data_IF_353486691743
#
_entry.id   IF_353486691743
#
_cell.length_a   1.000
_cell.length_b   1.000
_cell.length_c   1.000
_cell.angle_alpha   90.00
_cell.angle_beta   90.00
_cell.angle_gamma   90.00
#
_symmetry.space_group_name_H-M   'P 1'
#
loop_
_entity.id
_entity.type
_entity.pdbx_description
1 polymer ?
#
# COMPACT_ATOMS: atom_id res chain seq x y z
N UNK A 1 -24.79 -7.06 1.32
CA UNK A 1 -23.32 -6.93 0.30
C UNK A 1 -22.60 -6.07 -0.29
N UNK A 2 -23.68 -5.50 -1.04
CA UNK A 2 -22.97 -4.00 -2.18
C UNK A 2 -23.58 -3.00 -1.16
N UNK A 3 -23.98 -2.78 -0.07
CA UNK A 3 -24.31 -1.87 0.81
C UNK A 3 -23.43 -2.11 1.71
N UNK A 4 -23.53 -3.20 2.62
CA UNK A 4 -22.33 -3.03 3.50
C UNK A 4 -20.63 -2.28 3.13
N UNK A 5 -20.75 -3.15 1.75
CA UNK A 5 -19.48 -2.57 1.44
C UNK A 5 -19.30 -1.32 1.36
N UNK A 6 -20.41 -0.36 0.97
CA UNK A 6 -20.59 0.35 0.53
C UNK A 6 -20.15 1.72 2.12
N UNK A 7 -20.49 0.92 3.03
CA UNK A 7 -20.76 1.32 4.58
C UNK A 7 -19.51 1.43 5.26
N UNK A 8 -19.09 0.22 4.40
CA UNK A 8 -17.48 -0.19 5.55
C UNK A 8 -16.16 0.70 4.05
N UNK A 9 -16.72 1.18 3.27
CA UNK A 9 -15.53 2.38 2.26
C UNK A 9 -15.83 3.41 3.07
N UNK A 10 -17.00 3.97 3.44
CA UNK A 10 -17.36 5.19 3.68
C UNK A 10 -16.34 5.25 5.74
N UNK A 11 -16.62 4.52 6.21
CA UNK A 11 -15.70 4.43 7.53
C UNK A 11 -14.00 3.82 7.97
N UNK A 12 -13.99 3.30 6.71
CA UNK A 12 -12.55 2.20 6.61
C UNK A 12 -11.42 3.44 5.64
N UNK A 13 -12.42 4.12 4.71
CA UNK A 13 -11.92 5.19 3.79
C UNK A 13 -11.66 6.03 5.03
N UNK A 14 -9.52 6.39 5.04
CA UNK A 14 -8.90 7.58 5.56
C UNK A 14 -8.27 8.72 4.92
N UNK A 15 -7.91 9.77 5.33
CA UNK A 15 -6.49 10.78 4.33
C UNK A 15 -5.76 9.85 4.94
N UNK A 16 -5.04 8.89 5.73
CA UNK A 16 -3.99 8.32 5.91
C UNK A 16 -3.83 6.77 5.36
N UNK A 17 -3.10 6.19 5.23
CA UNK A 17 -2.84 4.84 3.94
C UNK A 17 -1.58 3.72 4.53
N UNK A 18 -0.56 4.49 5.39
CA UNK A 18 0.74 3.97 5.46
C UNK A 18 0.21 2.93 6.66
N UNK A 19 0.98 1.49 6.65
CA UNK A 19 0.99 0.80 7.57
C UNK A 19 2.53 -0.05 7.56
N UNK A 20 2.66 -0.22 8.88
CA UNK A 20 3.94 -1.22 9.04
C UNK A 20 3.91 -2.37 7.99
N UNK A 21 5.05 -3.28 7.20
CA UNK A 21 5.52 -3.96 7.00
C UNK A 21 4.98 -4.38 5.20
N UNK A 22 5.14 -3.06 4.89
CA UNK A 22 4.74 -2.50 3.54
C UNK A 22 5.62 -1.76 2.71
N UNK A 23 6.01 -2.13 1.47
CA UNK A 23 7.48 -1.21 0.49
C UNK A 23 6.37 -0.36 -0.05
N UNK A 24 6.99 0.78 0.22
CA UNK A 24 6.96 2.12 -0.20
C UNK A 24 8.04 2.57 -1.62
N UNK A 25 7.47 3.53 -2.01
CA UNK A 25 8.77 4.16 -3.08
C UNK A 25 8.81 5.65 -2.37
N UNK A 26 9.80 6.48 -2.19
CA UNK A 26 10.14 7.35 -2.15
C UNK A 26 9.81 8.94 -2.72
N UNK A 27 9.21 9.66 -3.05
CA UNK A 27 8.93 10.60 -4.09
C UNK A 27 9.31 11.62 -3.35
N UNK A 28 9.70 12.31 -2.20
CA UNK A 28 10.54 13.07 -2.18
C UNK A 28 11.18 13.98 -2.50
N UNK A 29 11.30 15.08 -3.48
CA UNK A 29 12.07 15.94 -4.36
C UNK A 29 13.29 16.47 -3.55
N UNK A 30 12.78 16.82 -2.02
CA UNK A 30 14.15 17.09 -1.00
C UNK A 30 15.07 15.94 -0.48
N UNK A 31 15.14 14.66 -0.95
CA UNK A 31 15.68 13.43 -0.90
C UNK A 31 16.14 13.59 -1.97
N UNK A 32 16.02 14.28 -2.98
CA UNK A 32 16.81 13.55 -4.73
C UNK A 32 18.04 13.71 -4.01
N UNK A 33 18.63 15.03 -3.69
CA UNK A 33 20.15 15.50 -3.69
C UNK A 33 20.93 13.62 -2.73
N UNK A 34 20.12 13.34 -1.79
CA UNK A 34 20.57 12.36 -1.26
C UNK A 34 20.64 10.78 -1.66
N UNK A 35 19.88 10.84 -2.71
CA UNK A 35 19.97 9.57 -3.41
C UNK A 35 19.00 8.82 -3.26
N UNK A 36 17.69 9.42 -2.60
CA UNK A 36 16.58 8.54 -2.04
C UNK A 36 15.61 8.45 -3.09
N UNK A 37 15.41 9.70 -4.39
CA UNK A 37 14.04 9.99 -4.70
C UNK A 37 14.14 8.23 -5.76
N UNK A 38 12.65 7.85 -6.07
CA UNK A 38 12.36 6.87 -6.65
C UNK A 38 12.89 5.57 -6.03
N UNK A 39 13.13 5.46 -5.15
CA UNK A 39 14.64 4.43 -4.05
C UNK A 39 13.08 3.94 -3.48
N UNK A 40 13.10 2.59 -2.78
CA UNK A 40 12.12 1.71 -2.28
C UNK A 40 12.26 1.42 -1.08
N UNK A 41 11.89 1.77 0.11
CA UNK A 41 11.87 0.79 1.48
C UNK A 41 10.76 0.30 1.81
N UNK A 42 11.11 -0.23 3.11
CA UNK A 42 10.07 -1.43 3.90
C UNK A 42 9.49 -0.41 4.89
N UNK A 43 8.72 0.30 5.34
CA UNK A 43 7.90 0.74 6.52
C UNK A 43 7.82 -0.18 7.57
N UNK A 44 9.19 0.05 8.32
CA UNK A 44 9.26 -0.68 10.21
C UNK A 44 8.54 0.03 10.97
N UNK A 45 7.75 1.48 11.17
CA UNK A 45 7.35 2.10 12.41
C UNK A 45 6.53 2.76 11.18
N UNK A 46 5.25 3.24 11.80
CA UNK A 46 4.07 4.70 11.65
C UNK A 46 4.04 5.65 12.99
N UNK A 47 4.65 6.54 12.82
CA UNK A 47 4.62 7.56 13.59
C UNK A 47 2.89 8.53 13.25
N UNK A 48 2.18 8.97 14.36
CA UNK A 48 1.20 9.63 14.39
C UNK A 48 0.02 9.45 13.14
N UNK A 49 0.34 8.28 12.93
CA UNK A 49 -0.27 7.74 11.27
C UNK A 49 0.02 8.19 10.07
N UNK A 50 0.97 9.24 9.73
CA UNK A 50 1.01 10.17 8.07
C UNK A 50 2.48 9.71 8.32
N UNK A 51 3.64 9.26 8.96
CA UNK A 51 4.97 9.37 8.87
C UNK A 51 5.42 8.19 9.19
N UNK A 52 5.86 7.46 8.25
CA UNK A 52 6.39 6.25 7.93
C UNK A 52 8.70 6.59 8.66
N UNK A 53 9.08 5.53 9.59
CA UNK A 53 10.15 5.36 9.64
C UNK A 53 10.98 4.18 8.40
N UNK A 54 11.17 4.80 6.98
CA UNK A 54 11.21 3.63 6.19
C UNK A 54 12.81 2.80 6.33
N UNK A 55 12.99 1.59 6.22
CA UNK A 55 14.34 1.07 5.86
C UNK A 55 14.74 1.03 4.56
N UNK A 56 15.71 1.76 4.12
CA UNK A 56 15.72 1.86 2.60
C UNK A 56 16.39 0.48 1.84
N UNK A 57 15.72 0.01 1.00
CA UNK A 57 16.61 -1.58 1.01
C UNK A 57 17.85 -1.75 0.04
N UNK A 58 18.09 -0.83 -0.39
CA UNK A 58 19.33 -0.39 -1.27
C UNK A 58 20.94 -0.38 0.18
N UNK A 59 20.29 0.65 0.99
CA UNK A 59 21.45 1.15 1.74
C UNK A 59 21.37 1.08 3.05
N UNK A 60 19.84 0.46 3.29
CA UNK A 60 19.63 0.04 5.10
C UNK A 60 19.68 1.29 5.77
N UNK A 61 19.28 2.83 5.08
CA UNK A 61 19.41 3.79 6.30
C UNK A 61 17.75 4.23 6.47
N UNK A 62 17.84 4.58 7.19
CA UNK A 62 16.16 4.67 8.35
C UNK A 62 16.36 6.01 7.94
N UNK A 63 14.77 6.15 6.80
CA UNK A 63 14.32 8.22 6.93
C UNK A 63 13.06 7.77 7.37
N UNK A 64 12.70 8.99 8.24
CA UNK A 64 11.09 9.79 8.16
C UNK A 64 10.90 10.71 7.48
N UNK A 65 9.51 10.00 6.40
CA UNK A 65 9.34 10.36 5.17
C UNK A 65 7.35 10.66 5.78
N UNK A 66 7.05 11.69 5.47
CA UNK A 66 5.37 11.72 5.24
C UNK A 66 4.76 10.86 4.16
N UNK A 67 3.53 10.34 4.70
CA UNK A 67 3.04 9.33 3.64
C UNK A 67 2.44 10.39 2.03
N UNK A 68 2.72 11.92 2.08
CA UNK A 68 2.73 12.52 1.27
C UNK A 68 3.11 12.59 0.51
N UNK A 69 4.81 12.23 0.79
CA UNK A 69 5.94 11.96 -0.24
C UNK A 69 6.41 10.70 -0.36
N UNK A 70 5.48 9.67 -0.31
CA UNK A 70 5.93 8.35 -0.55
C UNK A 70 4.79 7.85 -1.52
N UNK A 71 4.50 6.53 -2.41
CA UNK A 71 4.11 6.17 -2.98
C UNK A 71 3.72 4.59 -2.92
N UNK A 72 2.52 3.72 -3.15
CA UNK A 72 2.30 2.68 -2.94
C UNK A 72 3.14 1.84 -3.62
N UNK A 73 3.90 0.28 -3.44
CA UNK A 73 4.39 0.03 -4.66
C UNK A 73 3.17 -1.28 -5.18
N UNK A 74 2.97 -1.30 -6.24
CA UNK A 74 2.16 -2.49 -6.83
C UNK A 74 3.23 -3.87 -7.13
N UNK A 75 3.43 -4.74 -6.70
CA UNK A 75 4.24 -6.29 -6.79
C UNK A 75 3.69 -6.31 -8.25
N UNK A 76 4.82 -7.62 -8.85
CA UNK A 76 4.13 -8.48 -9.33
C UNK A 76 3.16 -9.04 -9.49
N UNK A 77 2.46 -9.89 -10.66
CA UNK A 77 1.28 -10.61 -11.01
C UNK A 77 1.38 -12.03 -9.64
N UNK A 78 0.92 -12.25 -9.23
CA UNK A 78 0.93 -13.29 -8.05
C UNK A 78 1.88 -13.00 -6.70
N UNK A 79 2.55 -11.64 -6.46
CA UNK A 79 3.05 -11.57 -5.50
C UNK A 79 1.46 -10.83 -4.20
N UNK A 80 2.35 -10.17 -2.69
CA UNK A 80 1.74 -10.17 -1.99
C UNK A 80 1.28 -8.39 -1.65
N UNK A 81 0.15 -8.43 -1.33
CA UNK A 81 -0.21 -6.68 -1.58
C UNK A 81 -1.45 -6.55 0.19
N UNK A 82 -0.74 -5.61 0.64
CA UNK A 82 -1.88 -5.26 1.63
C UNK A 82 -2.64 -4.45 1.16
N UNK A 83 -4.26 -4.68 1.66
CA UNK A 83 -4.95 -3.53 1.59
C UNK A 83 -5.37 -2.22 2.17
N UNK A 84 -4.56 -0.70 1.82
CA UNK A 84 -4.10 0.10 3.03
C UNK A 84 -5.27 0.76 2.96
N UNK A 85 -6.82 1.14 1.85
CA UNK A 85 -7.77 1.76 2.33
C UNK A 85 -8.51 1.29 1.77
N UNK A 86 -10.00 1.83 1.96
CA UNK A 86 -11.33 1.38 1.38
C UNK A 86 -12.08 0.22 2.12
N UNK A 87 -13.05 -0.20 1.48
CA UNK A 87 -13.86 -1.13 2.46
C UNK A 87 -13.14 -2.29 3.43
N UNK A 88 -12.02 -2.85 2.64
CA UNK A 88 -11.27 -4.13 2.80
C UNK A 88 -10.29 -4.02 3.04
N UNK A 89 -9.66 -2.27 3.96
CA UNK A 89 -8.56 -1.99 4.80
C UNK A 89 -8.29 -3.12 5.36
N UNK A 90 -6.99 -3.00 5.25
CA UNK A 90 -6.05 -3.89 6.76
C UNK A 90 -6.05 -5.58 6.07
N UNK A 91 -7.01 -6.13 5.30
CA UNK A 91 -6.60 -6.71 4.47
C UNK A 91 -5.56 -7.28 3.95
N UNK A 92 -4.79 -8.84 3.94
CA UNK A 92 -3.68 -9.21 3.15
C UNK A 92 -4.64 -9.80 1.25
N UNK A 93 -3.92 -9.54 0.31
CA UNK A 93 -4.31 -9.82 -0.88
C UNK A 93 -3.32 -10.36 -1.59
N UNK A 94 -3.43 -10.93 -2.81
CA UNK A 94 -2.48 -11.47 -3.61
C UNK A 94 -2.67 -10.71 -5.19
N UNK A 95 -2.24 -9.83 -5.65
CA UNK A 95 -2.24 -9.47 -6.89
C UNK A 95 -2.48 -10.65 -8.65
N UNK A 96 -3.28 -10.10 -8.57
CA UNK A 96 -3.99 -11.39 -10.06
C UNK A 96 -4.44 -10.85 -11.19
N UNK A 97 -4.30 -9.75 -11.31
CA UNK A 97 -4.14 -8.86 -13.10
C UNK A 97 -3.75 -6.88 -12.31
N UNK A 98 -3.41 -6.36 -13.37
CA UNK A 98 -3.71 -5.11 -12.94
C UNK A 98 -3.79 -4.57 -14.47
N UNK A 99 -4.86 -2.98 -14.36
CA UNK A 99 -5.28 -2.46 -15.67
C UNK A 99 -4.48 -0.74 -15.14
N UNK A 100 -3.44 -0.69 -16.48
CA UNK A 100 -2.72 0.41 -15.95
C UNK A 100 -3.91 1.51 -16.50
N UNK A 101 -4.69 1.40 -17.53
CA UNK A 101 -5.43 2.27 -18.25
C UNK A 101 -6.18 3.07 -17.15
N UNK A 102 -6.86 2.42 -16.43
CA UNK A 102 -8.10 2.61 -15.12
C UNK A 102 -6.91 2.95 -13.67
N UNK A 103 -5.83 2.38 -13.93
CA UNK A 103 -4.87 2.73 -12.35
C UNK A 103 -5.59 1.97 -11.25
N UNK A 104 -5.93 0.89 -11.94
CA UNK A 104 -6.26 -0.46 -10.57
C UNK A 104 -5.95 -1.63 -11.07
N UNK A 105 -6.36 -2.46 -9.93
CA UNK A 105 -5.66 -3.65 -10.17
C UNK A 105 -7.01 -4.69 -9.63
N UNK A 106 -6.79 -6.03 -10.22
CA UNK A 106 -7.74 -7.27 -9.56
C UNK A 106 -6.54 -7.93 -8.67
N UNK A 107 -7.46 -8.23 -7.51
CA UNK A 107 -6.93 -8.67 -5.90
C UNK A 107 -7.65 -10.01 -5.55
N UNK A 108 -6.99 -10.96 -4.68
CA UNK A 108 -7.91 -12.27 -4.22
C UNK A 108 -7.40 -11.89 -2.55
N UNK A 109 -8.60 -11.45 -2.28
CA UNK A 109 -8.11 -11.38 -0.33
C UNK A 109 -7.41 -12.83 0.09
N UNK A 110 -6.81 -12.89 1.29
CA UNK A 110 -5.73 -14.07 1.72
C UNK A 110 -6.54 -13.64 2.92
N UNK A 111 -7.00 -15.66 3.50
CA UNK A 111 -7.24 -15.32 4.91
C UNK A 111 -8.38 -14.54 5.40
N UNK A 112 -8.63 -15.02 6.75
CA UNK A 112 -9.75 -14.40 7.28
C UNK A 112 -11.47 -14.25 6.81
N UNK A 113 -11.80 -13.15 7.22
CA UNK A 113 -13.58 -13.46 6.67
C UNK A 113 -14.27 -13.27 5.41
N UNK A 114 -12.96 -13.35 4.74
CA UNK A 114 -12.92 -12.68 3.13
C UNK A 114 -12.61 -14.07 2.44
N UNK A 115 -11.78 -14.61 2.89
CA UNK A 115 -10.77 -15.44 2.16
C UNK A 115 -11.19 -15.84 0.58
N UNK A 116 -10.29 -15.89 -0.27
CA UNK A 116 -10.80 -16.35 -1.70
C UNK A 116 -11.50 -15.18 -2.16
N UNK A 117 -12.40 -13.92 -1.21
CA UNK A 117 -12.82 -13.09 -2.20
C UNK A 117 -12.13 -12.13 -3.28
N UNK A 118 -12.36 -11.80 -4.42
CA UNK A 118 -11.77 -11.23 -5.54
C UNK A 118 -12.53 -10.04 -5.71
N UNK A 119 -11.76 -8.72 -5.51
CA UNK A 119 -12.17 -7.78 -5.67
C UNK A 119 -11.18 -6.84 -7.52
N UNK A 120 -12.36 -6.64 -7.91
CA UNK A 120 -12.10 -6.61 -9.80
C UNK A 120 -11.04 -5.40 -9.90
N UNK A 121 -11.43 -4.17 -9.39
CA UNK A 121 -10.83 -2.99 -9.85
C UNK A 121 -10.56 -2.00 -8.03
N UNK A 122 -9.48 -2.38 -7.28
CA UNK A 122 -8.88 -1.67 -6.78
C UNK A 122 -7.88 -0.72 -7.21
N UNK A 123 -7.90 0.42 -6.49
CA UNK A 123 -7.27 1.79 -7.06
C UNK A 123 -5.50 1.57 -6.78
N UNK A 124 -4.67 1.71 -7.26
CA UNK A 124 -3.59 1.41 -6.98
C UNK A 124 -3.06 2.20 -5.79
N UNK A 125 -3.72 3.56 -5.29
CA UNK A 125 -3.37 4.07 -4.10
C UNK A 125 -3.83 2.95 -2.35
N UNK A 126 -4.81 2.18 -3.20
CA UNK A 126 -5.46 1.20 -1.92
C UNK A 126 -4.93 -0.05 -1.53
N UNK A 127 -3.52 -0.10 -2.47
CA UNK A 127 -3.15 -1.57 -2.03
C UNK A 127 -1.42 -1.14 -2.24
N UNK A 128 -0.72 -1.81 -1.57
CA UNK A 128 0.69 -1.66 -1.33
C UNK A 128 1.76 -3.30 -1.13
N UNK A 129 2.41 -3.15 -1.90
CA UNK A 129 3.27 -4.70 -1.81
C UNK A 129 3.77 -4.71 -0.27
N UNK A 130 3.73 -5.91 0.02
CA UNK A 130 4.09 -6.58 1.62
C UNK A 130 5.47 -7.13 1.33
N UNK A 131 5.73 -6.63 2.75
CA UNK A 131 7.44 -6.97 2.69
C UNK A 131 7.22 -8.06 3.08
N UNK A 132 8.38 -9.34 2.24
CA UNK A 132 8.50 -10.66 3.46
C UNK A 132 9.68 -10.79 3.61
#
# INVERSE_FOLDING_TARGET
MREEEKVKERSNRKDYWLCEGIIVKVMSKSLADKGYYKQKGVVKKVIDKYVGEIEMLEKKHLLRVDQEELETVIPQIGGLVRIVNGAYRGSNARLVGVDAEKFCAKVQIEKGIYDGRVLKAVEYEDICKLAQ
#
